data_IF_888669111855
#
_entry.id   IF_888669111855
#
_cell.length_a   1.000
_cell.length_b   1.000
_cell.length_c   1.000
_cell.angle_alpha   90.00
_cell.angle_beta   90.00
_cell.angle_gamma   90.00
#
_symmetry.space_group_name_H-M   'P 1'
#
loop_
_entity.id
_entity.type
_entity.pdbx_description
1 polymer ?
#
# COMPACT_ATOMS: atom_id res chain seq x y z
N UNK A 1 -75.97 32.11 -40.94
CA UNK A 1 -74.55 31.40 -41.00
C UNK A 1 -74.19 32.29 -39.92
N UNK A 2 -73.83 31.35 -39.37
CA UNK A 2 -73.01 31.67 -37.50
C UNK A 2 -71.27 30.94 -37.83
N UNK A 3 -70.41 32.03 -38.39
CA UNK A 3 -69.02 31.55 -38.46
C UNK A 3 -68.44 31.32 -36.75
N UNK A 4 -68.00 30.35 -36.52
CA UNK A 4 -67.29 29.83 -35.30
C UNK A 4 -65.76 30.20 -35.47
N UNK A 5 -65.46 31.26 -35.07
CA UNK A 5 -64.06 31.60 -34.82
C UNK A 5 -63.45 30.59 -34.30
N UNK A 6 -62.43 29.65 -35.29
CA UNK A 6 -61.73 28.37 -33.93
C UNK A 6 -60.18 29.20 -34.03
N UNK A 7 -60.50 29.28 -32.57
CA UNK A 7 -58.64 30.09 -32.27
C UNK A 7 -57.96 28.99 -32.58
N UNK A 8 -56.96 29.33 -33.23
CA UNK A 8 -55.61 28.63 -33.92
C UNK A 8 -54.44 28.96 -32.18
N UNK A 9 -54.91 27.77 -31.66
CA UNK A 9 -54.02 27.28 -30.27
C UNK A 9 -52.61 27.22 -31.17
N UNK A 10 -51.84 27.91 -31.33
CA UNK A 10 -49.85 28.09 -31.55
C UNK A 10 -49.33 27.56 -30.47
N UNK A 11 -49.15 26.47 -30.52
CA UNK A 11 -47.57 26.06 -30.65
C UNK A 11 -46.64 26.28 -29.20
N UNK A 12 -46.89 25.69 -28.45
CA UNK A 12 -46.42 25.86 -26.90
C UNK A 12 -46.20 24.40 -26.53
N UNK A 13 -47.20 23.40 -26.99
CA UNK A 13 -46.86 22.01 -26.33
C UNK A 13 -45.50 21.57 -26.99
N UNK A 14 -45.05 21.89 -27.54
CA UNK A 14 -43.87 21.20 -28.26
C UNK A 14 -42.77 22.07 -27.19
N UNK A 15 -42.49 22.88 -26.66
CA UNK A 15 -41.82 24.20 -25.93
C UNK A 15 -41.58 23.06 -24.21
N UNK A 16 -43.11 23.13 -24.32
CA UNK A 16 -43.40 22.40 -23.09
C UNK A 16 -42.80 21.46 -22.59
N UNK A 17 -42.70 20.01 -23.52
CA UNK A 17 -42.60 18.65 -23.83
C UNK A 17 -40.85 18.97 -23.63
N UNK A 18 -40.20 19.52 -24.21
CA UNK A 18 -38.97 19.23 -24.61
C UNK A 18 -38.43 20.06 -23.20
N UNK A 19 -39.27 20.70 -22.59
CA UNK A 19 -38.58 21.09 -20.86
C UNK A 19 -38.48 20.26 -20.39
N UNK A 20 -39.68 19.09 -20.25
CA UNK A 20 -39.90 18.41 -19.38
C UNK A 20 -39.06 17.09 -19.74
N UNK A 21 -38.59 16.75 -21.34
CA UNK A 21 -37.99 15.73 -21.68
C UNK A 21 -36.39 16.10 -20.92
N UNK A 22 -36.24 17.41 -21.70
CA UNK A 22 -34.74 18.39 -20.75
C UNK A 22 -34.41 17.69 -19.35
N UNK A 23 -35.40 18.13 -18.73
CA UNK A 23 -35.40 17.61 -17.18
C UNK A 23 -35.21 16.45 -16.51
N UNK A 24 -36.46 15.18 -17.40
CA UNK A 24 -36.29 13.89 -17.35
C UNK A 24 -34.67 13.78 -17.26
N UNK A 25 -34.10 14.06 -18.25
CA UNK A 25 -32.83 13.48 -18.76
C UNK A 25 -31.71 13.78 -17.77
N UNK A 26 -31.79 14.85 -17.63
CA UNK A 26 -31.09 15.55 -15.68
C UNK A 26 -30.69 14.49 -15.08
N UNK A 27 -32.39 14.51 -14.77
CA UNK A 27 -32.40 13.33 -13.60
C UNK A 27 -31.65 12.24 -13.67
N UNK A 28 -32.41 11.49 -14.91
CA UNK A 28 -31.69 10.46 -15.44
C UNK A 28 -30.00 10.41 -15.15
N UNK A 29 -30.02 10.73 -15.77
CA UNK A 29 -27.99 11.34 -15.50
C UNK A 29 -27.27 11.25 -14.41
N UNK A 30 -27.87 12.31 -13.29
CA UNK A 30 -27.77 12.12 -12.28
C UNK A 30 -27.48 11.22 -11.53
N UNK A 31 -28.62 10.51 -11.49
CA UNK A 31 -28.49 9.00 -11.07
C UNK A 31 -27.81 7.88 -11.89
N UNK A 32 -27.07 8.16 -12.84
CA UNK A 32 -25.83 7.37 -13.48
C UNK A 32 -24.75 7.49 -13.14
N UNK A 33 -24.74 8.92 -12.76
CA UNK A 33 -23.46 8.95 -11.79
C UNK A 33 -22.75 8.72 -10.29
N UNK A 34 -24.11 8.55 -9.49
CA UNK A 34 -23.68 7.50 -8.39
C UNK A 34 -23.50 6.09 -8.52
N UNK A 35 -24.06 5.83 -9.13
CA UNK A 35 -23.41 4.46 -9.22
C UNK A 35 -22.33 4.22 -9.86
N UNK A 36 -21.80 4.77 -10.59
CA UNK A 36 -20.23 4.76 -11.06
C UNK A 36 -19.23 4.96 -9.72
N UNK A 37 -19.67 6.21 -9.54
CA UNK A 37 -18.65 6.24 -8.08
C UNK A 37 -18.76 5.22 -6.85
N UNK A 38 -19.93 5.12 -6.47
CA UNK A 38 -19.63 3.68 -5.60
C UNK A 38 -19.20 2.59 -6.10
N UNK A 39 -18.84 2.34 -7.11
CA UNK A 39 -18.62 1.13 -7.67
C UNK A 39 -16.71 1.08 -7.54
N UNK A 40 -16.40 2.20 -8.03
CA UNK A 40 -14.95 2.62 -7.43
C UNK A 40 -14.94 2.60 -6.17
N UNK A 41 -15.37 3.50 -5.46
CA UNK A 41 -14.94 3.04 -4.24
C UNK A 41 -15.25 1.58 -3.44
N UNK A 42 -15.98 1.03 -3.68
CA UNK A 42 -15.97 -0.34 -3.66
C UNK A 42 -14.69 -1.43 -3.61
N UNK A 43 -14.29 -1.20 -5.03
CA UNK A 43 -13.12 -1.57 -5.75
C UNK A 43 -12.01 -0.75 -4.96
N UNK A 44 -11.84 0.35 -4.79
CA UNK A 44 -10.34 1.25 -4.39
C UNK A 44 -10.70 0.67 -2.59
N UNK A 45 -11.79 0.29 -2.18
CA UNK A 45 -11.24 -0.32 -0.62
C UNK A 45 -10.93 -1.76 -0.85
N UNK A 46 -11.76 -2.82 -1.31
CA UNK A 46 -11.18 -3.72 -1.57
C UNK A 46 -9.63 -3.64 -1.53
N UNK A 47 -9.54 -3.12 -2.70
CA UNK A 47 -7.96 -3.14 -3.23
C UNK A 47 -6.46 -2.87 -1.98
N UNK A 48 -7.46 -2.04 -1.31
CA UNK A 48 -6.78 -1.13 -0.46
C UNK A 48 -6.77 -2.14 1.20
N UNK A 49 -7.60 -2.55 1.26
CA UNK A 49 -7.83 -4.01 2.59
C UNK A 49 -6.98 -5.04 2.02
N UNK A 50 -6.82 -5.52 0.97
CA UNK A 50 -6.13 -6.20 -0.01
C UNK A 50 -4.48 -6.07 0.47
N UNK A 51 -4.04 -4.80 0.80
CA UNK A 51 -2.65 -4.01 0.23
C UNK A 51 -2.57 -4.59 1.62
N UNK A 52 -3.28 -3.94 2.77
CA UNK A 52 -3.10 -3.54 3.78
C UNK A 52 -2.70 -5.19 4.80
N UNK A 53 -3.85 -6.62 4.10
CA UNK A 53 -3.48 -7.68 4.47
C UNK A 53 -2.28 -8.09 4.01
N UNK A 54 -1.74 -8.23 2.97
CA UNK A 54 0.01 -8.04 2.50
C UNK A 54 1.17 -6.94 3.01
N UNK A 55 0.47 -6.47 3.51
CA UNK A 55 1.63 -5.62 4.53
C UNK A 55 1.76 -6.71 5.84
N UNK A 56 0.88 -6.71 6.29
CA UNK A 56 0.72 -7.37 7.87
C UNK A 56 1.23 -9.23 7.59
N UNK A 57 1.16 -9.46 6.29
CA UNK A 57 1.90 -10.08 6.18
C UNK A 57 3.34 -10.62 5.79
N UNK A 58 4.03 -9.68 5.01
CA UNK A 58 5.28 -9.06 5.61
C UNK A 58 5.95 -8.88 6.91
N UNK A 59 5.09 -8.61 7.86
CA UNK A 59 5.64 -8.11 8.93
C UNK A 59 5.68 -9.44 9.63
N UNK A 60 4.38 -9.80 9.52
CA UNK A 60 4.98 -11.23 10.38
C UNK A 60 5.50 -12.38 10.10
N UNK A 61 6.36 -12.45 8.69
CA UNK A 61 7.09 -13.08 8.28
C UNK A 61 8.63 -12.54 8.98
N UNK A 62 8.73 -11.52 8.79
CA UNK A 62 10.07 -10.79 8.45
C UNK A 62 10.17 -11.22 10.69
N UNK A 63 9.38 -10.73 11.25
CA UNK A 63 9.50 -11.32 12.67
C UNK A 63 9.39 -12.59 13.07
N UNK A 64 9.10 -13.69 12.20
CA UNK A 64 9.41 -15.21 12.55
C UNK A 64 10.51 -15.60 11.73
N UNK A 65 10.95 -15.00 11.25
CA UNK A 65 12.52 -14.79 10.62
C UNK A 65 13.48 -14.02 12.07
N UNK A 66 13.35 -13.12 12.57
CA UNK A 66 13.96 -12.78 13.73
C UNK A 66 13.70 -14.03 14.97
N UNK A 67 12.44 -14.14 15.25
CA UNK A 67 12.20 -15.14 16.51
C UNK A 67 12.69 -16.70 16.22
N UNK A 68 12.97 -17.23 14.88
CA UNK A 68 13.82 -18.40 14.63
C UNK A 68 15.01 -18.24 14.61
N UNK A 69 15.83 -17.04 14.91
CA UNK A 69 17.16 -17.09 14.60
C UNK A 69 17.62 -17.00 13.62
N UNK A 70 16.79 -16.90 12.43
CA UNK A 70 17.43 -16.75 10.72
C UNK A 70 18.22 -15.72 10.82
N UNK A 71 17.72 -14.38 11.71
CA UNK A 71 18.38 -13.28 11.85
C UNK A 71 18.69 -13.16 12.92
N UNK A 72 20.10 -12.82 13.07
CA UNK A 72 20.89 -13.12 14.43
C UNK A 72 21.87 -11.43 14.34
N UNK A 73 21.63 -10.87 15.64
CA UNK A 73 22.32 -9.50 15.86
C UNK A 73 22.52 -8.82 14.46
N UNK A 74 23.89 -8.12 13.98
CA UNK A 74 23.52 -7.16 12.77
C UNK A 74 24.12 -8.15 11.45
N UNK A 75 23.97 -9.26 11.83
CA UNK A 75 25.10 -9.94 10.54
C UNK A 75 23.89 -9.77 9.73
N UNK A 76 24.92 -10.02 8.22
CA UNK A 76 24.12 -9.66 6.86
C UNK A 76 23.45 -8.47 6.70
N UNK A 77 23.48 -7.48 7.55
CA UNK A 77 22.55 -5.93 7.48
C UNK A 77 24.25 -4.89 6.43
N UNK A 78 23.89 -4.41 5.61
CA UNK A 78 24.62 -3.57 5.02
C UNK A 78 24.04 -2.17 4.23
N UNK A 79 24.78 -1.27 4.06
CA UNK A 79 24.48 0.52 4.02
C UNK A 79 23.38 0.24 2.57
N UNK A 80 22.39 0.55 2.88
CA UNK A 80 21.07 0.21 1.43
C UNK A 80 20.91 1.20 0.67
N UNK A 81 21.82 2.74 1.40
CA UNK A 81 21.61 3.87 0.63
C UNK A 81 22.96 3.82 -0.50
N UNK A 82 24.15 3.01 -0.54
CA UNK A 82 24.99 2.84 -1.88
C UNK A 82 24.36 1.97 -2.95
N UNK A 83 24.40 2.63 -4.29
CA UNK A 83 23.94 2.09 -5.33
C UNK A 83 24.98 0.87 -5.37
N UNK A 84 23.98 -0.38 -6.44
CA UNK A 84 24.35 -1.31 -6.48
C UNK A 84 24.66 -2.29 -5.58
N UNK A 85 23.89 -2.08 -4.16
CA UNK A 85 23.98 -3.16 -2.80
C UNK A 85 22.74 -4.37 -3.31
N UNK A 86 23.50 -5.44 -2.58
CA UNK A 86 22.86 -6.38 -2.27
C UNK A 86 22.05 -6.76 -1.04
N UNK A 87 20.60 -6.17 -0.49
CA UNK A 87 20.73 -6.00 0.64
C UNK A 87 19.83 -7.62 1.66
N UNK A 88 19.16 -7.85 0.45
CA UNK A 88 18.28 -8.70 0.60
C UNK A 88 17.35 -8.48 1.30
N UNK A 89 16.41 -7.22 2.00
CA UNK A 89 16.04 -6.62 2.79
C UNK A 89 16.69 -6.46 4.40
N UNK A 90 18.04 -6.36 4.63
CA UNK A 90 18.43 -6.39 5.40
C UNK A 90 19.73 -5.16 5.67
N UNK A 91 18.92 -3.79 6.16
CA UNK A 91 19.82 -2.58 6.19
C UNK A 91 20.49 -1.97 7.21
N UNK A 92 21.42 -1.65 7.34
CA UNK A 92 21.95 -0.47 8.73
C UNK A 92 21.36 0.80 8.65
N UNK A 93 21.09 0.99 9.82
CA UNK A 93 20.10 2.33 9.87
C UNK A 93 20.74 3.30 9.38
N UNK A 94 19.86 4.04 9.03
CA UNK A 94 20.22 5.59 7.70
C UNK A 94 19.51 7.34 8.54
N UNK A 95 20.52 7.87 8.56
CA UNK A 95 19.91 8.98 9.13
C UNK A 95 18.85 9.19 8.09
N UNK A 96 18.13 9.06 7.23
CA UNK A 96 17.43 9.68 6.49
C UNK A 96 16.10 8.84 6.51
N UNK A 97 16.25 8.09 7.64
CA UNK A 97 14.80 6.97 8.25
C UNK A 97 14.17 5.59 7.47
N UNK A 98 13.62 4.82 7.72
CA UNK A 98 13.32 3.47 6.94
C UNK A 98 12.41 3.78 6.18
N UNK A 99 12.23 4.62 5.83
CA UNK A 99 11.39 4.78 4.30
C UNK A 99 11.99 5.06 3.59
N UNK A 100 13.24 5.98 3.38
CA UNK A 100 14.40 5.81 2.65
C UNK A 100 14.62 4.97 1.56
N UNK A 101 14.92 4.08 2.13
CA UNK A 101 15.05 2.97 1.52
C UNK A 101 13.95 2.21 0.58
N UNK A 102 12.36 1.90 1.30
CA UNK A 102 11.35 1.90 0.10
C UNK A 102 11.19 2.55 -0.87
N UNK A 103 11.32 3.81 -0.33
CA UNK A 103 10.98 5.01 -1.66
C UNK A 103 12.22 5.03 -2.49
N UNK A 104 13.41 4.45 -2.61
CA UNK A 104 13.89 4.59 -3.20
C UNK A 104 14.52 3.00 -4.33
N UNK A 105 14.04 2.60 -3.82
CA UNK A 105 13.84 0.57 -4.24
C UNK A 105 12.68 0.67 -5.36
N UNK A 106 13.12 -0.22 -6.45
CA UNK A 106 11.91 -0.95 -7.75
C UNK A 106 11.35 -1.84 -6.81
N UNK A 107 10.56 -1.61 -5.89
CA UNK A 107 9.58 -2.47 -5.38
C UNK A 107 8.71 -3.80 -6.22
N UNK A 108 8.33 -2.82 -7.38
CA UNK A 108 7.67 -3.78 -8.32
C UNK A 108 8.16 -4.50 -9.09
N UNK A 109 9.62 -4.23 -9.18
CA UNK A 109 10.70 -5.19 -9.73
C UNK A 109 11.01 -6.51 -9.06
N UNK A 110 11.01 -7.73 -9.60
CA UNK A 110 11.35 -8.68 -9.04
C UNK A 110 12.90 -9.21 -8.57
N UNK A 111 13.61 -8.19 -9.33
CA UNK A 111 15.19 -8.51 -9.47
C UNK A 111 15.43 -7.23 -8.54
N UNK A 112 14.54 -6.04 -7.64
CA UNK A 112 15.20 -5.31 -6.75
C UNK A 112 15.76 -6.60 -5.86
N UNK A 113 17.24 -5.70 -5.60
CA UNK A 113 17.97 -6.47 -4.77
C UNK A 113 18.54 -5.92 -3.02
N UNK A 114 17.87 -4.62 -2.91
CA UNK A 114 17.50 -3.79 -1.69
C UNK A 114 16.73 -4.36 -0.84
N UNK A 115 15.68 -4.63 -1.48
CA UNK A 115 14.37 -5.21 -0.57
C UNK A 115 14.20 -6.75 -0.55
N UNK A 116 13.57 -7.11 0.49
CA UNK A 116 13.34 -8.79 0.11
C UNK A 116 11.54 -9.16 -0.13
N UNK A 117 11.53 -10.16 -1.12
CA UNK A 117 10.13 -10.25 -1.26
C UNK A 117 9.66 -11.20 -0.06
N UNK A 118 8.47 -11.73 0.49
CA UNK A 118 7.62 -12.39 1.23
C UNK A 118 8.30 -13.40 0.30
N UNK A 119 8.83 -15.25 0.85
CA UNK A 119 8.78 -16.55 0.58
C UNK A 119 7.09 -16.85 -0.08
N UNK A 120 6.84 -17.52 -1.07
CA UNK A 120 5.42 -17.81 -1.55
C UNK A 120 4.72 -18.96 -0.67
N UNK A 121 5.85 -19.33 0.04
CA UNK A 121 5.45 -21.34 0.64
C UNK A 121 4.68 -20.08 2.55
N UNK A 122 4.72 -18.97 2.75
CA UNK A 122 4.50 -17.91 4.16
C UNK A 122 3.20 -17.31 3.20
N UNK A 123 3.17 -16.94 2.25
CA UNK A 123 2.15 -16.13 1.68
C UNK A 123 1.98 -16.50 0.50
N UNK A 124 0.85 -17.11 -0.01
CA UNK A 124 0.16 -17.15 -1.44
C UNK A 124 -0.58 -15.85 -1.85
N UNK A 125 -0.15 -15.42 -3.13
CA UNK A 125 -0.73 -14.54 -3.85
C UNK A 125 -2.23 -15.07 -4.11
N UNK A 126 -2.96 -14.08 -3.25
CA UNK A 126 -4.77 -14.38 -3.79
C UNK A 126 -5.09 -14.17 -5.10
N UNK A 127 -4.35 -13.20 -5.97
CA UNK A 127 -4.75 -12.81 -7.13
C UNK A 127 -3.29 -13.23 -8.04
N UNK A 128 -3.58 -13.42 -9.13
CA UNK A 128 -2.39 -13.59 -9.99
C UNK A 128 -1.85 -12.26 -10.77
N UNK A 129 -2.31 -10.84 -10.36
CA UNK A 129 -1.84 -9.65 -10.97
C UNK A 129 -1.63 -9.02 -9.67
N UNK A 130 -1.74 -9.33 -8.17
CA UNK A 130 -0.89 -8.89 -7.18
C UNK A 130 0.59 -8.91 -7.15
N UNK A 131 1.43 -7.99 -6.55
CA UNK A 131 2.42 -8.11 -6.64
C UNK A 131 2.73 -8.95 -5.38
N UNK A 132 4.01 -9.86 -4.94
CA UNK A 132 4.51 -9.84 -4.48
C UNK A 132 4.72 -9.09 -2.85
N UNK A 133 4.69 -8.66 -1.90
CA UNK A 133 4.60 -8.09 -1.14
C UNK A 133 5.93 -7.84 -0.17
N UNK A 134 6.61 -6.66 0.20
CA UNK A 134 8.15 -6.59 -0.09
C UNK A 134 8.31 -5.85 1.47
N UNK A 135 9.66 -6.11 1.88
CA UNK A 135 10.04 -6.19 3.40
C UNK A 135 11.48 -5.08 3.52
N UNK A 136 11.95 -4.54 4.33
CA UNK A 136 13.26 -4.06 4.99
C UNK A 136 12.98 -4.60 5.95
N UNK A 137 14.28 -4.57 6.63
CA UNK A 137 14.36 -5.29 8.36
C UNK A 137 15.87 -4.30 8.47
N UNK A 138 15.66 -3.26 9.59
CA UNK A 138 17.06 -2.41 9.87
C UNK A 138 17.19 -2.94 11.36
N UNK A 139 18.39 -2.97 12.06
CA UNK A 139 18.93 -3.34 12.80
C UNK A 139 19.38 -1.79 13.68
N UNK A 140 19.17 -2.00 15.32
CA UNK A 140 19.90 -1.04 15.88
C UNK A 140 20.16 -2.17 17.16
N UNK A 141 21.69 -1.61 17.59
CA UNK A 141 21.57 -2.09 19.44
C UNK A 141 20.74 -0.83 20.40
N UNK A 142 20.58 -2.14 20.94
CA UNK A 142 19.66 -1.81 22.65
C UNK A 142 20.61 -1.79 23.21
N UNK A 143 21.21 -0.67 23.65
CA UNK A 143 21.90 -0.63 24.68
C UNK A 143 21.58 -0.16 26.24
N UNK A 144 21.61 -0.36 27.08
CA UNK A 144 20.77 -0.05 28.25
C UNK A 144 20.67 1.52 28.12
N UNK A 145 20.15 2.80 28.90
CA UNK A 145 20.44 4.16 28.84
C UNK A 145 21.38 4.17 29.60
N UNK A 146 22.26 5.74 28.78
CA UNK A 146 23.49 5.86 29.31
C UNK A 146 25.23 4.88 29.11
N UNK A 147 24.71 4.06 28.55
CA UNK A 147 25.98 3.41 27.29
C UNK A 147 26.29 4.33 26.42
N UNK A 148 27.56 4.07 25.99
CA UNK A 148 27.75 4.76 24.86
C UNK A 148 27.79 3.56 23.79
N UNK A 149 27.06 4.02 22.73
CA UNK A 149 26.58 3.02 21.46
C UNK A 149 27.62 2.83 21.17
N UNK A 150 29.42 3.08 20.70
CA UNK A 150 30.11 2.68 20.18
C UNK A 150 31.06 2.00 20.65
N UNK A 151 30.50 1.31 22.35
CA UNK A 151 31.30 0.55 23.19
C UNK A 151 30.98 -0.76 22.53
N UNK A 152 31.18 -1.64 21.35
CA UNK A 152 31.02 -3.00 21.25
C UNK A 152 31.30 -4.05 22.63
N UNK A 153 30.50 -3.64 23.32
CA UNK A 153 30.69 -5.11 24.80
C UNK A 153 29.89 -5.92 23.69
N UNK A 154 30.68 -7.36 24.19
CA UNK A 154 29.79 -8.72 23.36
C UNK A 154 28.72 -9.14 23.64
N UNK A 155 27.64 -8.54 24.17
CA UNK A 155 26.63 -8.57 24.81
C UNK A 155 25.28 -8.13 24.88
N UNK A 156 25.43 -7.27 23.27
CA UNK A 156 24.42 -6.25 23.13
C UNK A 156 23.43 -6.69 22.26
N UNK A 157 22.26 -6.36 23.19
CA UNK A 157 20.84 -7.03 22.53
C UNK A 157 21.03 -5.92 21.53
N UNK A 158 19.83 -6.47 20.58
CA UNK A 158 19.21 -5.99 19.63
C UNK A 158 18.25 -5.68 18.92
N UNK A 159 17.66 -4.51 18.42
CA UNK A 159 16.05 -4.21 18.32
C UNK A 159 16.01 -4.14 17.01
N UNK A 160 14.98 -4.52 16.20
CA UNK A 160 14.99 -4.74 14.97
C UNK A 160 13.54 -3.94 14.43
N UNK A 161 13.85 -2.67 13.23
CA UNK A 161 12.52 -2.37 12.64
C UNK A 161 12.25 -2.91 11.49
N UNK A 162 11.23 -3.27 11.31
CA UNK A 162 10.59 -3.76 10.29
C UNK A 162 9.64 -2.95 9.42
N UNK A 163 10.02 -2.73 7.77
CA UNK A 163 9.11 -1.62 7.39
C UNK A 163 8.63 -2.95 6.09
N UNK A 164 6.97 -3.17 5.52
CA UNK A 164 6.62 -3.63 5.15
C UNK A 164 5.85 -2.90 4.41
N UNK A 165 5.48 -3.66 2.78
CA UNK A 165 4.87 -2.84 1.84
C UNK A 165 4.09 -3.71 1.04
N UNK A 166 2.92 -3.56 1.29
CA UNK A 166 1.83 -4.09 0.89
C UNK A 166 1.33 -3.86 -1.12
N UNK A 167 0.42 -4.77 -1.50
CA UNK A 167 0.27 -3.81 -3.27
C UNK A 167 -1.45 -4.67 -3.49
N UNK A 168 -2.48 -3.40 -3.51
CA UNK A 168 -3.73 -4.23 -3.97
C UNK A 168 -3.34 -4.74 -5.73
N UNK A 169 -4.58 -4.87 -6.02
CA UNK A 169 -4.93 -5.72 -7.68
C UNK A 169 -4.36 -4.20 -8.63
N UNK A 170 -4.69 -3.46 -8.34
CA UNK A 170 -4.22 -1.41 -8.58
C UNK A 170 -2.69 -1.46 -7.92
N UNK A 171 -1.82 -1.70 -8.61
CA UNK A 171 -0.54 -1.47 -7.85
C UNK A 171 -0.10 0.15 -7.35
N UNK A 172 -0.55 1.12 -7.53
CA UNK A 172 -1.16 1.93 -6.82
C UNK A 172 -1.37 2.49 -6.06
N UNK A 173 -2.40 1.55 -5.71
CA UNK A 173 -3.00 1.09 -3.82
C UNK A 173 -2.08 0.22 -3.28
N UNK A 174 -1.03 1.06 -2.65
CA UNK A 174 0.07 0.67 -1.80
C UNK A 174 -0.36 0.87 -0.36
N UNK A 175 0.11 -0.32 0.96
CA UNK A 175 0.43 0.37 2.22
C UNK A 175 1.49 -0.16 2.48
N UNK A 176 1.87 0.80 3.59
CA UNK A 176 3.49 0.75 4.26
C UNK A 176 3.10 0.65 5.84
N UNK A 177 3.31 -0.87 6.70
CA UNK A 177 3.21 -1.01 7.78
C UNK A 177 4.47 -0.73 8.56
N UNK A 178 4.74 -0.89 9.43
CA UNK A 178 6.02 -0.31 10.23
C UNK A 178 5.89 -1.07 11.69
N UNK A 179 6.81 -1.95 12.38
CA UNK A 179 6.88 -2.67 13.51
C UNK A 179 8.33 -2.60 13.96
N UNK A 180 8.58 -2.80 14.94
CA UNK A 180 9.33 -2.75 16.16
C UNK A 180 9.22 -3.85 16.64
N UNK A 181 10.31 -4.57 16.32
CA UNK A 181 10.72 -6.31 17.46
C UNK A 181 11.97 -6.07 17.86
N UNK A 182 11.53 -6.62 19.57
CA UNK A 182 12.82 -7.41 20.43
C UNK A 182 12.62 -8.57 20.48
N UNK A 183 13.80 -9.32 19.72
CA UNK A 183 13.54 -10.56 20.13
C UNK A 183 13.48 -10.89 21.61
N UNK A 184 12.97 -12.13 22.18
CA UNK A 184 13.55 -12.35 23.82
C UNK A 184 14.00 -13.73 23.57
N UNK A 185 15.75 -13.24 24.43
CA UNK A 185 16.17 -14.38 24.96
C UNK A 185 16.13 -14.90 26.38
#
# INVERSE_FOLDING_TARGET
MIGRSLRRQRGVTLIIALVFLVALTLVALSASYSSVQEERFARNGRDFSLATEAAEATLRYSEGLIAKGSIVNANGFVDCTVANVTASGLCLPNASGPMHVLLNSNLSNASDTVTAAIDSSSWTVPYAAMLTPRYVIEVFPDGAAGIDLTAQTGDQSYLYRITGRGFGLNQQINVTLESIFRPYG
#
